data_IF_972684029429
#
_entry.id   IF_972684029429
#
_cell.length_a   1.000
_cell.length_b   1.000
_cell.length_c   1.000
_cell.angle_alpha   90.00
_cell.angle_beta   90.00
_cell.angle_gamma   90.00
#
_symmetry.space_group_name_H-M   'P 1'
#
loop_
_entity.id
_entity.type
_entity.pdbx_description
1 polymer ?
#
# COMPACT_ATOMS: atom_id res chain seq x y z
N UNK A 1 -25.74 44.62 7.66
CA UNK A 1 -25.00 44.04 6.73
C UNK A 1 -25.22 44.54 5.17
N UNK A 2 -24.06 45.06 4.64
CA UNK A 2 -24.24 45.49 3.22
C UNK A 2 -25.22 45.41 2.26
N UNK A 3 -26.28 45.50 1.23
CA UNK A 3 -26.27 44.82 0.12
C UNK A 3 -25.57 44.21 -0.77
N UNK A 4 -24.36 44.81 -0.79
CA UNK A 4 -23.50 44.16 -2.18
C UNK A 4 -22.73 43.24 -1.16
N UNK A 5 -22.36 43.11 0.39
CA UNK A 5 -21.66 41.35 0.93
C UNK A 5 -22.92 40.64 0.42
N UNK A 6 -23.95 40.73 0.58
CA UNK A 6 -25.30 39.81 0.30
C UNK A 6 -25.22 38.99 -0.99
N UNK A 7 -25.16 39.60 -2.15
CA UNK A 7 -25.25 39.54 -3.53
C UNK A 7 -23.86 39.06 -3.43
N UNK A 8 -22.34 39.21 -2.84
CA UNK A 8 -21.86 38.86 -3.25
C UNK A 8 -21.50 37.39 -2.73
N UNK A 9 -21.78 37.08 -1.56
CA UNK A 9 -22.05 35.63 -0.95
C UNK A 9 -23.00 34.64 -1.63
N UNK A 10 -24.06 35.22 -1.83
CA UNK A 10 -25.53 34.66 -2.93
C UNK A 10 -24.54 33.97 -4.09
N UNK A 11 -23.37 34.63 -5.12
CA UNK A 11 -22.72 34.39 -6.16
C UNK A 11 -22.10 33.38 -5.91
N UNK A 12 -21.01 33.22 -4.73
CA UNK A 12 -20.25 32.44 -4.54
C UNK A 12 -20.86 31.01 -4.32
N UNK A 13 -21.56 31.46 -3.70
CA UNK A 13 -22.92 29.70 -3.15
C UNK A 13 -23.18 29.04 -4.13
N UNK A 14 -23.91 29.87 -4.92
CA UNK A 14 -24.24 29.88 -6.58
C UNK A 14 -23.34 28.64 -7.34
N UNK A 15 -21.88 29.15 -7.32
CA UNK A 15 -20.77 28.33 -8.34
C UNK A 15 -20.57 27.18 -7.61
N UNK A 16 -20.21 27.35 -5.72
CA UNK A 16 -19.90 25.93 -5.40
C UNK A 16 -21.40 24.70 -5.53
N UNK A 17 -22.51 25.52 -5.73
CA UNK A 17 -23.68 24.23 -5.71
C UNK A 17 -23.58 24.15 -7.24
N UNK A 18 -23.32 24.56 -8.40
CA UNK A 18 -23.27 23.96 -9.36
C UNK A 18 -21.97 23.28 -9.99
N UNK A 19 -20.48 23.70 -8.92
CA UNK A 19 -19.56 23.35 -9.68
C UNK A 19 -19.79 21.42 -8.63
N UNK A 20 -19.99 21.34 -7.66
CA UNK A 20 -20.64 20.36 -6.86
C UNK A 20 -21.27 19.05 -7.36
N UNK A 21 -22.45 19.99 -8.41
CA UNK A 21 -23.10 18.74 -9.05
C UNK A 21 -22.41 18.53 -9.91
N UNK A 22 -21.78 19.23 -11.22
CA UNK A 22 -20.84 18.16 -11.84
C UNK A 22 -20.39 17.73 -12.03
N UNK A 23 -18.80 17.66 -10.18
CA UNK A 23 -18.64 16.52 -9.63
C UNK A 23 -19.17 15.18 -9.72
N UNK A 24 -20.56 15.15 -9.02
CA UNK A 24 -21.34 14.26 -9.10
C UNK A 24 -21.63 13.29 -10.10
N UNK A 25 -22.31 13.99 -11.09
CA UNK A 25 -22.44 13.56 -12.46
C UNK A 25 -21.41 12.92 -13.33
N UNK A 26 -20.42 13.33 -12.77
CA UNK A 26 -18.87 12.69 -13.89
C UNK A 26 -18.55 11.66 -12.87
N UNK A 27 -18.54 11.17 -11.68
CA UNK A 27 -18.04 10.09 -10.81
C UNK A 27 -19.08 9.18 -10.93
N UNK A 28 -20.43 9.48 -10.95
CA UNK A 28 -21.55 8.28 -11.25
C UNK A 28 -21.58 7.52 -12.46
N UNK A 29 -20.41 7.85 -13.26
CA UNK A 29 -20.40 6.88 -14.69
C UNK A 29 -18.83 5.87 -14.39
N UNK A 30 -18.36 5.74 -13.12
CA UNK A 30 -17.20 4.83 -12.88
C UNK A 30 -17.56 3.16 -12.92
N UNK A 31 -17.65 3.24 -14.45
CA UNK A 31 -18.74 1.44 -14.60
C UNK A 31 -18.04 0.47 -13.54
N UNK A 32 -19.00 -0.27 -12.17
CA UNK A 32 -18.20 -1.18 -11.76
C UNK A 32 -18.17 -2.43 -12.06
N UNK A 33 -16.69 -2.66 -12.05
CA UNK A 33 -16.22 -3.83 -12.77
C UNK A 33 -16.89 -4.96 -12.56
N UNK A 34 -17.42 -5.52 -13.92
CA UNK A 34 -18.42 -6.60 -14.13
C UNK A 34 -17.82 -7.59 -13.08
N UNK A 35 -19.14 -8.00 -12.05
CA UNK A 35 -18.76 -9.37 -11.38
C UNK A 35 -18.05 -10.44 -12.07
N UNK A 36 -16.89 -10.85 -11.74
CA UNK A 36 -16.24 -11.63 -12.51
C UNK A 36 -17.08 -13.17 -12.22
N UNK A 37 -17.09 -14.00 -13.39
CA UNK A 37 -17.95 -15.34 -13.42
C UNK A 37 -17.03 -16.14 -12.16
N UNK A 38 -17.45 -16.71 -10.96
CA UNK A 38 -16.79 -17.23 -10.33
C UNK A 38 -16.84 -19.10 -11.23
N UNK A 39 -15.45 -19.53 -11.44
CA UNK A 39 -14.81 -20.36 -12.09
C UNK A 39 -15.47 -21.56 -10.92
N UNK A 40 -15.54 -22.29 -11.44
CA UNK A 40 -15.96 -23.97 -10.52
C UNK A 40 -14.68 -24.24 -10.47
N UNK A 41 -13.84 -24.31 -9.19
CA UNK A 41 -12.76 -24.65 -9.22
C UNK A 41 -12.69 -26.31 -9.26
N UNK A 42 -11.45 -27.41 -10.16
CA UNK A 42 -11.85 -28.58 -10.10
C UNK A 42 -11.20 -29.11 -8.85
N UNK A 43 -12.01 -29.80 -8.20
CA UNK A 43 -11.20 -30.72 -6.93
C UNK A 43 -9.86 -30.81 -7.07
N UNK A 44 -8.95 -30.54 -5.61
CA UNK A 44 -7.86 -31.17 -5.67
C UNK A 44 -7.54 -32.57 -5.11
N UNK A 45 -6.44 -33.07 -6.02
CA UNK A 45 -6.29 -34.48 -5.77
C UNK A 45 -5.59 -34.61 -4.06
N UNK A 46 -5.86 -35.62 -3.60
CA UNK A 46 -5.12 -36.06 -2.19
C UNK A 46 -4.18 -36.14 -1.99
N UNK A 47 -3.30 -36.59 -0.68
CA UNK A 47 -1.84 -35.70 -0.68
C UNK A 47 -1.32 -37.04 -0.79
N UNK A 48 0.31 -37.03 -1.42
CA UNK A 48 1.50 -38.17 -1.07
C UNK A 48 1.76 -38.00 0.06
N UNK A 49 2.25 -38.99 1.01
CA UNK A 49 3.07 -39.31 1.80
C UNK A 49 4.66 -38.31 2.20
N UNK A 50 5.31 -38.71 2.72
CA UNK A 50 6.24 -38.36 3.41
C UNK A 50 7.05 -38.99 3.38
N UNK A 51 8.62 -38.92 3.10
CA UNK A 51 9.60 -39.66 3.08
C UNK A 51 10.19 -39.21 4.19
N UNK A 52 10.69 -39.78 5.10
CA UNK A 52 11.55 -39.12 6.44
C UNK A 52 13.40 -39.32 5.89
N UNK A 53 14.30 -38.43 5.55
CA UNK A 53 15.87 -38.77 5.83
C UNK A 53 16.48 -37.35 6.56
N UNK A 54 16.99 -38.36 7.76
CA UNK A 54 18.27 -37.79 8.34
C UNK A 54 19.28 -36.83 8.45
N UNK A 55 19.47 -36.40 9.15
CA UNK A 55 20.22 -34.98 9.39
C UNK A 55 21.73 -35.37 9.56
N UNK A 56 22.55 -34.40 8.81
CA UNK A 56 23.76 -34.33 9.02
C UNK A 56 24.43 -32.98 8.95
N UNK A 57 25.02 -32.07 10.04
CA UNK A 57 26.31 -31.68 9.35
C UNK A 57 25.88 -30.11 9.31
N UNK A 58 25.51 -28.88 10.32
CA UNK A 58 25.92 -28.12 10.62
C UNK A 58 27.50 -27.88 10.51
N UNK A 59 28.39 -26.75 9.60
CA UNK A 59 29.31 -26.03 10.35
C UNK A 59 29.20 -24.77 9.77
N UNK A 60 29.66 -24.09 10.42
CA UNK A 60 29.46 -22.37 10.94
C UNK A 60 30.55 -22.01 10.25
N UNK A 61 30.49 -21.27 8.72
CA UNK A 61 31.34 -20.32 8.16
C UNK A 61 31.02 -19.53 8.59
N UNK A 62 31.65 -17.61 8.90
CA UNK A 62 31.59 -16.24 8.74
C UNK A 62 31.39 -15.39 7.57
N UNK A 63 30.18 -14.66 7.69
CA UNK A 63 29.78 -14.36 6.65
C UNK A 63 30.07 -12.23 6.64
N UNK A 64 31.33 -11.54 7.19
CA UNK A 64 31.25 -10.39 7.29
C UNK A 64 32.34 -10.18 6.40
N UNK A 65 32.34 -8.88 5.78
CA UNK A 65 32.26 -8.17 6.14
C UNK A 65 30.94 -7.05 5.19
N UNK A 66 30.46 -5.83 6.37
CA UNK A 66 29.64 -5.16 5.70
C UNK A 66 29.88 -4.24 5.06
N UNK A 67 30.15 -4.09 3.70
CA UNK A 67 30.55 -2.97 3.02
C UNK A 67 29.30 -2.34 2.41
N UNK A 68 29.02 -0.96 3.18
CA UNK A 68 28.30 0.33 3.20
C UNK A 68 28.84 0.79 1.97
N UNK A 69 28.42 0.58 1.07
CA UNK A 69 28.77 2.24 -0.13
C UNK A 69 27.45 2.01 -0.56
N UNK A 70 26.97 3.58 -0.45
CA UNK A 70 25.83 4.06 -0.74
C UNK A 70 25.25 4.04 -1.77
N UNK A 71 24.18 4.60 -2.54
CA UNK A 71 23.78 4.80 -4.01
C UNK A 71 23.69 3.86 -5.07
N UNK A 72 22.60 2.96 -5.05
CA UNK A 72 22.03 2.82 -6.42
C UNK A 72 20.78 2.55 -6.29
N UNK A 73 19.86 3.78 -6.65
CA UNK A 73 18.21 3.69 -6.23
C UNK A 73 17.36 3.73 -7.45
N UNK A 74 16.80 2.72 -7.54
CA UNK A 74 15.74 2.47 -8.75
C UNK A 74 15.13 1.15 -8.66
N UNK A 75 13.88 1.48 -8.58
CA UNK A 75 12.41 0.60 -8.76
C UNK A 75 10.98 1.47 -9.17
N UNK A 76 11.08 1.88 -9.83
CA UNK A 76 11.71 3.53 -10.59
C UNK A 76 11.88 4.56 -9.60
N UNK A 77 12.73 4.70 -8.98
CA UNK A 77 12.71 5.98 -7.86
C UNK A 77 12.37 5.31 -6.69
N UNK A 78 12.35 3.90 -6.41
CA UNK A 78 11.24 3.19 -5.25
C UNK A 78 9.81 4.20 -5.09
N UNK A 79 9.05 3.25 -6.54
CA UNK A 79 8.00 3.57 -6.92
C UNK A 79 7.83 5.36 -6.80
N UNK A 80 8.91 6.00 -7.07
CA UNK A 80 8.80 7.65 -6.81
C UNK A 80 8.37 7.93 -5.79
N UNK A 81 8.79 7.32 -4.64
CA UNK A 81 8.39 7.37 -3.13
C UNK A 81 7.28 7.98 -2.30
N UNK A 82 6.58 6.78 -2.34
CA UNK A 82 5.82 6.18 -3.29
C UNK A 82 3.56 6.89 -3.07
N UNK A 83 3.82 7.18 -3.90
CA UNK A 83 3.94 7.57 -5.16
C UNK A 83 3.65 9.39 -4.51
N UNK A 84 4.65 9.73 -4.34
CA UNK A 84 4.58 11.68 -3.70
C UNK A 84 3.86 11.47 -2.25
N UNK A 85 4.44 11.76 -1.37
CA UNK A 85 4.15 12.10 0.08
C UNK A 85 3.29 13.26 -0.16
N UNK A 86 2.14 13.47 0.57
CA UNK A 86 1.51 14.91 1.13
C UNK A 86 1.12 15.05 1.98
N UNK A 87 2.14 16.20 2.21
CA UNK A 87 2.24 17.37 3.32
C UNK A 87 2.50 16.54 5.02
N UNK A 88 3.30 15.68 4.96
CA UNK A 88 3.46 14.86 6.60
C UNK A 88 4.92 14.23 6.51
N UNK A 89 4.94 14.55 8.09
CA UNK A 89 6.78 13.63 8.70
C UNK A 89 6.37 12.12 9.28
N UNK A 90 6.50 11.30 8.11
CA UNK A 90 6.80 10.26 7.84
C UNK A 90 7.34 9.31 7.78
N UNK A 91 8.12 8.33 8.26
CA UNK A 91 9.22 7.42 8.30
C UNK A 91 8.46 6.34 6.97
N UNK A 92 9.34 5.94 6.08
CA UNK A 92 9.29 4.79 5.35
C UNK A 92 10.14 3.84 5.40
N UNK A 93 10.07 2.88 5.77
CA UNK A 93 10.93 1.28 5.60
C UNK A 93 10.44 0.31 4.48
N UNK A 94 11.12 0.16 3.62
CA UNK A 94 11.00 -0.57 2.28
C UNK A 94 11.85 -2.40 3.07
N UNK A 95 10.99 -3.29 3.13
CA UNK A 95 11.41 -4.80 3.24
C UNK A 95 12.12 -5.55 2.28
N UNK A 96 10.75 -5.61 1.24
CA UNK A 96 11.43 -6.59 0.06
C UNK A 96 10.80 -5.49 -1.35
N UNK A 97 11.66 -5.74 -2.46
CA UNK A 97 11.08 -5.50 -3.67
C UNK A 97 11.80 -6.43 -4.79
N UNK A 98 11.16 -6.28 -6.21
CA UNK A 98 11.94 -6.91 -6.89
C UNK A 98 10.85 -6.27 -8.54
N UNK A 99 11.51 -6.29 -9.53
CA UNK A 99 11.04 -5.52 -10.88
C UNK A 99 9.81 -4.94 -11.01
N UNK A 100 8.55 -5.89 -10.22
CA UNK A 100 7.36 -5.20 -10.15
C UNK A 100 6.79 -5.04 -9.04
N UNK A 101 7.45 -5.71 -7.91
CA UNK A 101 6.75 -4.97 -6.21
C UNK A 101 7.29 -3.93 -5.75
N UNK A 102 6.90 -3.94 -5.06
CA UNK A 102 7.58 -2.94 -3.42
C UNK A 102 6.61 -3.31 -2.59
N UNK A 103 7.09 -3.91 -1.33
CA UNK A 103 6.56 -3.88 0.07
C UNK A 103 7.47 -3.04 1.46
N UNK A 104 6.67 -2.61 2.05
CA UNK A 104 7.15 -2.03 2.96
C UNK A 104 6.26 -1.11 4.20
N UNK A 105 6.68 -1.21 5.17
CA UNK A 105 5.88 0.12 6.16
C UNK A 105 6.09 1.15 6.30
N UNK A 106 5.13 2.64 6.41
CA UNK A 106 5.15 3.45 7.04
C UNK A 106 4.66 4.18 8.08
N UNK A 107 5.59 4.59 8.86
CA UNK A 107 4.93 5.05 10.14
C UNK A 107 4.86 6.83 10.07
N UNK A 108 3.60 7.21 10.74
CA UNK A 108 3.63 8.76 10.87
C UNK A 108 3.98 9.32 12.43
N UNK A 109 4.68 10.39 12.29
CA UNK A 109 5.70 11.10 13.47
C UNK A 109 4.18 11.11 14.53
N UNK A 110 4.11 11.35 15.79
CA UNK A 110 2.77 11.58 16.40
C UNK A 110 2.95 13.11 16.49
N UNK A 111 1.43 13.19 16.56
CA UNK A 111 1.53 15.08 16.99
C UNK A 111 2.05 15.69 17.64
N UNK A 112 2.13 17.31 17.36
CA UNK A 112 2.56 17.79 18.90
C UNK A 112 1.66 17.92 20.12
N UNK A 113 0.01 17.27 20.14
CA UNK A 113 -0.62 17.54 20.51
C UNK A 113 -0.53 16.42 20.96
N UNK A 114 -0.13 14.71 20.91
CA UNK A 114 0.24 14.01 21.12
C UNK A 114 1.08 13.75 22.01
N UNK A 115 2.20 13.93 21.78
CA UNK A 115 3.54 14.47 22.65
C UNK A 115 3.53 15.17 24.06
N UNK A 116 2.72 16.24 23.42
CA UNK A 116 2.20 16.88 24.56
C UNK A 116 1.64 16.00 25.87
N UNK A 117 0.37 15.30 25.69
CA UNK A 117 -0.35 14.05 26.26
C UNK A 117 0.33 13.10 26.88
N UNK A 118 1.76 13.03 26.45
CA UNK A 118 2.18 11.59 26.61
C UNK A 118 1.81 10.27 25.57
N UNK A 119 1.42 10.70 24.30
CA UNK A 119 1.45 9.61 23.95
C UNK A 119 2.40 9.63 22.43
N UNK A 120 3.76 9.23 22.84
CA UNK A 120 4.29 9.56 21.54
C UNK A 120 4.90 8.24 20.91
N UNK A 121 3.75 7.46 20.83
CA UNK A 121 3.96 6.39 19.69
C UNK A 121 3.96 6.32 18.80
N UNK A 122 4.55 5.99 17.44
CA UNK A 122 4.01 6.44 16.18
C UNK A 122 2.89 4.90 15.47
N UNK A 123 2.63 6.05 14.78
CA UNK A 123 1.10 5.12 14.08
C UNK A 123 1.48 4.05 12.46
N UNK A 124 2.15 3.29 12.85
CA UNK A 124 2.45 2.17 11.73
C UNK A 124 1.64 1.35 10.83
N UNK A 125 1.83 1.38 9.60
CA UNK A 125 0.71 0.55 8.75
C UNK A 125 1.91 0.04 7.67
N UNK A 126 1.40 -1.63 6.98
CA UNK A 126 1.89 -1.32 6.13
C UNK A 126 1.80 -1.43 4.55
N UNK A 127 2.36 -1.15 3.69
CA UNK A 127 1.82 -0.67 2.09
C UNK A 127 2.63 -2.14 1.23
N UNK A 128 2.00 -1.95 0.34
CA UNK A 128 1.97 -2.63 -1.33
C UNK A 128 1.76 -2.07 -2.34
N UNK A 129 2.87 -2.38 -3.23
CA UNK A 129 2.80 -1.68 -4.39
C UNK A 129 3.10 -2.85 -5.59
N UNK A 130 2.29 -2.55 -6.71
CA UNK A 130 2.78 -3.46 -7.92
C UNK A 130 2.54 -2.44 -9.33
N UNK A 131 3.17 -3.30 -10.76
CA UNK A 131 3.71 -2.36 -11.72
C UNK A 131 2.38 -3.02 -12.45
N UNK A 132 1.51 -2.44 -12.79
CA UNK A 132 0.41 -3.15 -13.71
C UNK A 132 0.33 -2.17 -14.97
N UNK A 133 0.56 -2.87 -16.29
CA UNK A 133 0.53 -2.50 -17.39
C UNK A 133 1.39 -0.75 -17.38
N UNK A 134 2.49 -1.69 -16.98
CA UNK A 134 3.73 -0.66 -16.99
C UNK A 134 3.91 0.16 -16.37
N UNK A 135 3.10 0.85 -15.50
CA UNK A 135 2.28 1.79 -14.56
C UNK A 135 2.90 1.03 -13.13
N UNK A 136 3.55 2.38 -11.92
CA UNK A 136 3.37 1.45 -10.26
C UNK A 136 2.18 2.03 -9.77
N UNK A 137 1.01 1.32 -9.13
CA UNK A 137 0.33 1.44 -8.17
C UNK A 137 -0.14 1.00 -7.11
N UNK A 138 -0.44 2.12 -5.96
CA UNK A 138 -0.79 1.56 -4.54
C UNK A 138 -1.88 0.74 -4.27
N UNK A 139 -1.83 -0.38 -4.29
CA UNK A 139 -2.62 -1.99 -4.18
C UNK A 139 -3.22 -1.99 -2.95
N UNK A 140 -2.63 -1.69 -2.22
CA UNK A 140 -3.26 -1.66 -0.24
C UNK A 140 -2.37 -0.77 0.80
N UNK A 141 -2.93 -0.51 1.49
CA UNK A 141 -2.13 0.42 2.43
C UNK A 141 -3.20 0.46 3.61
N UNK A 142 -2.14 0.28 4.77
CA UNK A 142 -3.50 -0.19 6.08
C UNK A 142 -2.79 -0.60 7.16
N UNK A 143 -3.91 -0.38 8.42
CA UNK A 143 -3.24 -0.87 9.69
C UNK A 143 -3.49 -1.97 10.18
N UNK A 144 -2.74 -2.89 10.94
CA UNK A 144 -3.28 -4.17 11.31
C UNK A 144 -3.32 -5.69 10.30
N UNK A 145 -4.48 -6.38 10.15
CA UNK A 145 -4.23 -7.94 9.79
C UNK A 145 -4.38 -7.63 8.32
N UNK A 146 -4.00 -8.01 6.86
CA UNK A 146 -3.82 -7.73 5.41
C UNK A 146 -4.80 -8.86 4.83
N UNK A 147 -5.30 -8.85 4.10
CA UNK A 147 -6.03 -10.56 3.73
C UNK A 147 -5.72 -10.66 2.79
N UNK A 148 -4.59 -11.81 2.53
CA UNK A 148 -3.86 -12.34 1.07
C UNK A 148 -4.87 -12.30 -0.27
N UNK A 149 -6.13 -12.82 0.09
CA UNK A 149 -7.13 -12.68 -0.88
C UNK A 149 -6.76 -11.32 -2.14
N UNK A 150 -6.84 -10.27 -1.27
CA UNK A 150 -6.62 -8.99 -2.04
C UNK A 150 -5.57 -8.61 -2.77
N UNK A 151 -4.28 -9.66 -2.67
CA UNK A 151 -3.25 -9.27 -3.34
C UNK A 151 -2.62 -10.27 -4.49
N UNK A 152 -3.51 -11.47 -4.29
CA UNK A 152 -3.77 -12.63 -5.41
C UNK A 152 -3.67 -12.11 -6.60
N UNK A 153 -4.52 -11.00 -7.44
CA UNK A 153 -4.46 -10.72 -8.61
C UNK A 153 -3.43 -10.11 -9.14
N UNK A 154 -2.36 -9.40 -7.94
CA UNK A 154 -0.76 -8.60 -8.19
C UNK A 154 0.19 -9.42 -8.42
N UNK A 155 0.09 -10.98 -8.07
CA UNK A 155 1.27 -11.71 -8.20
C UNK A 155 2.26 -11.54 -7.10
N UNK A 156 1.90 -10.88 -6.20
CA UNK A 156 3.24 -10.87 -5.14
C UNK A 156 3.52 -12.60 -4.57
N UNK A 157 4.91 -12.43 -5.07
CA UNK A 157 5.93 -13.57 -4.38
C UNK A 157 5.41 -13.84 -2.68
N UNK A 158 5.11 -15.38 -2.50
CA UNK A 158 4.78 -15.78 -1.36
C UNK A 158 5.25 -15.08 -0.12
N UNK A 159 6.85 -14.70 -0.69
CA UNK A 159 7.68 -14.29 0.56
C UNK A 159 7.21 -12.88 1.06
N UNK A 160 6.87 -12.18 0.12
CA UNK A 160 6.31 -10.92 -0.20
C UNK A 160 4.90 -10.52 0.91
N UNK A 161 4.14 -11.61 0.61
CA UNK A 161 2.91 -11.93 1.43
C UNK A 161 2.66 -11.93 3.05
N UNK A 162 4.31 -12.46 3.22
CA UNK A 162 4.58 -12.43 5.05
C UNK A 162 3.61 -11.91 6.01
N UNK A 163 3.00 -11.97 6.40
CA UNK A 163 1.98 -11.03 7.61
C UNK A 163 0.35 -10.84 6.80
N UNK A 164 -0.16 -11.38 5.97
CA UNK A 164 -1.59 -11.30 5.90
C UNK A 164 -1.92 -12.76 6.63
N UNK A 165 -3.17 -12.99 6.30
CA UNK A 165 -4.42 -13.81 6.63
C UNK A 165 -5.19 -14.26 5.47
N UNK A 166 -5.49 -15.48 5.37
CA UNK A 166 -5.86 -16.11 4.25
C UNK A 166 -7.43 -15.90 4.20
#
# INVERSE_FOLDING_TARGET
MNQKNIIAILGVAVVILLGTTIYFATISNVSQPAPVPVVKQPATPAPIAQTPATPANQQPVATQPTTTSQKVESNEEIAKRVLGFIEGKNTIKIEKTDADHIVGTKCEEPSAADKAAGRDIPSCGYFYLAKTNGNWQKVLEGNGVIKCNLLKQYNFTGSMLNGCIN
#
